data_IF_087983251717
#
_entry.id   IF_087983251717
#
_cell.length_a   1.000
_cell.length_b   1.000
_cell.length_c   1.000
_cell.angle_alpha   90.00
_cell.angle_beta   90.00
_cell.angle_gamma   90.00
#
_symmetry.space_group_name_H-M   'P 1'
#
loop_
_entity.id
_entity.type
_entity.pdbx_description
1 polymer ?
#
# COMPACT_ATOMS: atom_id res chain seq x y z
N UNK A 1 34.10 10.31 25.20
CA UNK A 1 33.82 10.39 24.07
C UNK A 1 32.18 9.95 24.53
N UNK A 2 31.12 10.43 24.24
CA UNK A 2 30.24 10.45 24.71
C UNK A 2 29.29 8.91 23.02
N UNK A 3 29.59 7.85 23.84
CA UNK A 3 28.72 6.47 22.60
C UNK A 3 27.47 7.29 22.40
N UNK A 4 27.12 7.07 21.19
CA UNK A 4 25.92 7.41 20.60
C UNK A 4 24.86 6.65 21.42
N UNK A 5 23.81 7.57 21.92
CA UNK A 5 22.96 7.40 22.72
C UNK A 5 22.07 6.06 21.70
N UNK A 6 21.74 4.97 22.33
CA UNK A 6 21.02 3.58 21.94
C UNK A 6 19.74 4.05 22.26
N UNK A 7 18.78 5.36 21.40
CA UNK A 7 17.74 5.12 21.12
C UNK A 7 17.33 6.36 22.21
N UNK A 8 16.52 6.60 22.33
CA UNK A 8 15.83 8.13 23.07
C UNK A 8 15.49 7.63 24.37
N UNK A 9 15.81 7.94 25.46
CA UNK A 9 15.38 8.22 26.77
C UNK A 9 13.75 8.17 27.02
N UNK A 10 12.94 7.46 28.36
CA UNK A 10 11.53 7.92 28.35
C UNK A 10 11.92 9.39 29.76
N UNK A 11 10.68 10.55 29.39
CA UNK A 11 9.43 10.18 28.49
C UNK A 11 9.71 10.44 26.87
N UNK A 12 10.66 11.13 26.47
CA UNK A 12 10.48 11.87 24.91
C UNK A 12 10.70 10.62 24.16
N UNK A 13 10.70 9.14 24.34
CA UNK A 13 10.59 8.20 23.46
C UNK A 13 8.78 7.60 23.30
N UNK A 14 8.33 7.73 24.45
CA UNK A 14 6.91 7.37 24.57
C UNK A 14 5.77 8.57 23.42
N UNK A 15 6.76 9.63 23.57
CA UNK A 15 5.67 10.91 22.87
C UNK A 15 6.43 10.83 21.11
N UNK A 16 7.66 10.29 21.44
CA UNK A 16 7.98 10.32 19.83
C UNK A 16 7.20 9.10 19.09
N UNK A 17 7.58 8.27 19.85
CA UNK A 17 6.35 6.78 18.82
C UNK A 17 5.07 7.50 18.75
N UNK A 18 4.33 8.31 19.88
CA UNK A 18 3.10 8.68 19.71
C UNK A 18 2.31 9.25 18.56
N UNK A 19 3.89 10.72 18.26
CA UNK A 19 4.04 11.07 16.73
C UNK A 19 4.17 10.68 15.92
N UNK A 20 4.95 9.17 15.40
CA UNK A 20 5.33 8.61 14.62
C UNK A 20 3.87 7.70 14.32
N UNK A 21 3.09 7.26 15.55
CA UNK A 21 1.62 6.54 15.50
C UNK A 21 1.13 7.10 14.56
N UNK A 22 1.06 8.46 15.32
CA UNK A 22 -0.18 9.04 14.65
C UNK A 22 -0.04 9.97 13.53
N UNK A 23 0.99 10.08 12.93
CA UNK A 23 1.12 10.35 11.23
C UNK A 23 1.07 9.35 10.15
N UNK A 24 1.10 7.89 10.77
CA UNK A 24 0.97 6.68 10.24
C UNK A 24 -0.76 5.95 10.11
N UNK A 25 -0.62 6.59 11.46
CA UNK A 25 -2.34 6.48 11.27
C UNK A 25 -3.41 7.54 10.24
N UNK A 26 -3.20 8.22 10.40
CA UNK A 26 -3.66 9.39 9.42
C UNK A 26 -3.31 8.81 7.66
N UNK A 27 -2.31 8.84 7.79
CA UNK A 27 -1.56 8.46 6.26
C UNK A 27 -2.63 7.20 5.91
N UNK A 28 -2.48 5.92 6.59
CA UNK A 28 -2.84 4.99 6.38
C UNK A 28 -4.39 4.62 6.21
N UNK A 29 -5.04 5.36 7.56
CA UNK A 29 -6.82 5.47 7.49
C UNK A 29 -7.04 6.20 6.21
N UNK A 30 -6.76 7.52 6.18
CA UNK A 30 -7.01 8.49 5.15
C UNK A 30 -7.37 7.63 3.51
N UNK A 31 -6.32 6.88 3.48
CA UNK A 31 -6.51 5.99 2.03
C UNK A 31 -7.85 4.96 2.37
N UNK A 32 -8.51 4.74 3.18
CA UNK A 32 -8.82 3.41 3.35
C UNK A 32 -10.42 4.32 3.48
N UNK A 33 -10.66 5.33 4.66
CA UNK A 33 -11.90 6.33 4.48
C UNK A 33 -12.35 6.79 3.33
N UNK A 34 -11.42 7.61 2.21
CA UNK A 34 -12.40 7.95 1.13
C UNK A 34 -13.13 6.81 0.11
N UNK A 35 -12.36 5.58 -0.02
CA UNK A 35 -12.74 4.77 -1.08
C UNK A 35 -14.13 4.34 -0.74
N UNK A 36 -14.89 4.92 0.76
CA UNK A 36 -15.96 4.32 1.23
C UNK A 36 -17.48 5.46 0.72
N UNK A 37 -16.65 6.69 1.21
CA UNK A 37 -17.27 7.82 0.72
C UNK A 37 -17.56 8.23 -0.79
N UNK A 38 -16.48 7.24 -1.96
CA UNK A 38 -16.38 7.63 -3.02
C UNK A 38 -17.79 7.81 -4.15
N UNK A 39 -18.55 7.12 -3.44
CA UNK A 39 -20.12 7.08 -4.69
C UNK A 39 -20.87 8.71 -3.93
N UNK A 40 -20.94 8.91 -3.20
CA UNK A 40 -21.85 9.64 -2.24
C UNK A 40 -20.86 11.63 -2.37
N UNK A 41 -19.05 11.46 -2.74
CA UNK A 41 -18.32 12.57 -3.09
C UNK A 41 -18.92 12.81 -4.88
N UNK A 42 -18.85 11.69 -5.27
CA UNK A 42 -19.64 11.91 -7.00
C UNK A 42 -20.66 12.34 -7.06
N UNK A 43 -22.05 12.08 -6.44
CA UNK A 43 -23.30 12.62 -6.89
C UNK A 43 -22.54 14.10 -6.11
N UNK A 44 -22.51 14.38 -4.89
CA UNK A 44 -22.43 15.59 -4.22
C UNK A 44 -21.57 16.68 -4.94
N UNK A 45 -20.73 16.18 -6.14
CA UNK A 45 -19.78 17.18 -6.76
C UNK A 45 -20.07 17.13 -8.69
N UNK A 46 -21.43 16.63 -8.89
CA UNK A 46 -21.85 16.36 -10.08
C UNK A 46 -20.42 15.75 -10.62
N UNK A 47 -20.38 14.40 -10.41
CA UNK A 47 -18.94 13.71 -10.97
C UNK A 47 -19.60 12.82 -11.68
N UNK A 48 -19.16 12.15 -12.70
CA UNK A 48 -18.42 10.90 -13.30
C UNK A 48 -17.90 9.72 -12.08
N UNK A 49 -18.63 8.51 -11.61
CA UNK A 49 -17.99 7.77 -10.94
C UNK A 49 -16.56 7.40 -11.26
N UNK A 50 -16.59 6.98 -12.45
CA UNK A 50 -15.03 6.99 -13.26
C UNK A 50 -14.33 7.99 -12.52
N UNK A 51 -14.50 9.50 -13.17
CA UNK A 51 -13.34 10.40 -12.77
C UNK A 51 -13.37 10.88 -10.93
N UNK A 52 -14.66 10.30 -10.68
CA UNK A 52 -14.02 10.50 -8.88
C UNK A 52 -13.36 9.72 -8.19
N UNK A 53 -13.18 8.60 -9.49
CA UNK A 53 -11.93 7.57 -8.75
C UNK A 53 -10.05 8.19 -8.50
N UNK A 54 -10.43 9.54 -9.09
CA UNK A 54 -9.05 10.26 -9.02
C UNK A 54 -8.90 10.91 -7.42
N UNK A 55 -9.81 10.69 -6.91
CA UNK A 55 -9.61 11.50 -5.76
C UNK A 55 -8.93 10.06 -4.86
N UNK A 56 -8.89 9.06 -5.32
CA UNK A 56 -7.93 8.05 -4.37
C UNK A 56 -7.04 7.65 -5.43
N UNK A 57 -7.14 7.60 -6.84
CA UNK A 57 -5.87 7.59 -7.73
C UNK A 57 -4.52 8.59 -7.34
N UNK A 58 -5.19 9.79 -7.52
CA UNK A 58 -3.84 10.87 -7.47
C UNK A 58 -3.39 11.01 -6.81
N UNK A 59 -4.01 10.92 -4.99
CA UNK A 59 -3.41 10.59 -3.71
C UNK A 59 -2.12 9.21 -3.90
N UNK A 60 -2.76 7.97 -4.03
CA UNK A 60 -2.21 6.68 -4.52
C UNK A 60 -1.00 7.48 -4.86
N UNK A 61 -1.10 7.49 -6.33
CA UNK A 61 0.02 7.93 -7.62
C UNK A 61 0.61 8.79 -6.65
N UNK A 62 0.69 10.07 -6.25
CA UNK A 62 1.58 10.90 -5.73
C UNK A 62 2.42 10.31 -4.37
N UNK A 63 1.98 9.00 -3.76
CA UNK A 63 2.87 8.32 -2.75
C UNK A 63 3.39 7.64 -3.08
N UNK A 64 3.08 6.83 -4.52
CA UNK A 64 4.17 5.82 -5.27
C UNK A 64 4.90 6.46 -5.78
N UNK A 65 4.92 7.87 -6.31
CA UNK A 65 5.93 8.28 -6.90
C UNK A 65 7.12 8.98 -6.35
N UNK A 66 6.92 9.07 -5.01
CA UNK A 66 7.21 10.12 -3.97
C UNK A 66 8.48 9.38 -2.94
N UNK A 67 7.50 8.32 -2.68
CA UNK A 67 8.06 7.45 -1.65
C UNK A 67 9.23 7.39 -1.28
N UNK A 68 9.94 6.70 -2.52
CA UNK A 68 11.69 6.07 -2.62
C UNK A 68 12.30 7.81 -2.52
N UNK A 69 11.78 8.74 -3.24
CA UNK A 69 12.78 9.77 -3.22
C UNK A 69 12.73 10.79 -2.21
N UNK A 70 11.73 10.46 -1.08
CA UNK A 70 11.76 11.13 -0.23
C UNK A 70 12.00 10.82 1.08
N UNK A 71 11.98 9.36 1.03
CA UNK A 71 13.11 8.26 1.84
C UNK A 71 14.56 8.85 1.38
N UNK A 72 15.27 8.76 0.12
CA UNK A 72 16.73 9.39 -0.08
C UNK A 72 16.64 11.04 0.40
N UNK A 73 15.89 11.56 0.17
CA UNK A 73 15.68 13.11 0.85
C UNK A 73 15.99 13.01 2.21
N UNK A 74 15.23 12.29 2.99
CA UNK A 74 15.15 11.89 4.36
C UNK A 74 16.61 11.62 5.13
N UNK A 75 17.54 10.97 3.75
CA UNK A 75 18.87 10.49 4.74
C UNK A 75 19.63 11.97 4.43
N UNK A 76 19.37 12.78 3.52
CA UNK A 76 20.60 13.86 2.66
C UNK A 76 19.85 14.80 3.79
N UNK A 77 19.03 15.31 4.02
CA UNK A 77 18.16 16.68 5.18
C UNK A 77 18.02 16.32 6.52
N UNK A 78 17.92 14.76 6.98
CA UNK A 78 17.26 14.35 8.39
C UNK A 78 16.08 13.89 7.72
N UNK A 79 16.01 12.25 8.66
CA UNK A 79 14.38 11.60 8.82
C UNK A 79 13.05 12.78 9.49
N UNK A 80 14.05 13.26 10.26
CA UNK A 80 13.19 14.39 10.80
C UNK A 80 12.37 15.41 10.59
N UNK A 81 13.06 16.01 9.49
CA UNK A 81 12.69 17.23 8.60
C UNK A 81 11.60 16.79 7.88
N UNK A 82 12.23 15.64 7.28
CA UNK A 82 11.10 15.34 5.86
C UNK A 82 9.84 14.77 6.49
N UNK A 83 9.78 13.87 7.64
CA UNK A 83 8.46 13.70 8.55
C UNK A 83 7.03 15.37 8.86
N UNK A 84 8.16 15.98 9.43
CA UNK A 84 7.54 17.31 10.00
C UNK A 84 6.81 17.90 8.47
N UNK A 85 8.04 18.19 7.89
CA UNK A 85 7.13 18.73 5.82
C UNK A 85 5.86 17.89 5.70
N UNK A 86 6.11 16.53 5.99
CA UNK A 86 5.41 15.63 5.33
C UNK A 86 4.14 15.59 6.13
N UNK A 87 3.85 15.71 7.60
CA UNK A 87 2.94 16.26 8.64
C UNK A 87 1.86 17.36 8.38
N UNK A 88 2.72 18.29 8.15
CA UNK A 88 2.58 19.83 7.33
C UNK A 88 1.50 19.73 6.39
N UNK A 89 2.18 19.52 4.90
CA UNK A 89 1.65 19.68 4.04
C UNK A 89 0.66 18.21 4.00
N UNK A 90 0.24 17.26 4.41
CA UNK A 90 -1.10 16.58 4.90
C UNK A 90 -1.80 17.38 5.71
N UNK A 91 -1.46 17.91 6.33
CA UNK A 91 -2.64 18.66 7.30
C UNK A 91 -3.06 19.96 6.46
N UNK A 92 -2.04 20.35 5.51
CA UNK A 92 -2.82 21.77 5.14
C UNK A 92 -3.42 20.96 3.76
N UNK A 93 -3.34 20.30 3.20
CA UNK A 93 -3.86 19.69 1.55
C UNK A 93 -5.54 18.93 2.15
N UNK A 94 -5.22 18.21 3.94
CA UNK A 94 -6.56 17.69 4.45
C UNK A 94 -7.73 19.16 4.39
N UNK A 95 -7.09 20.51 4.90
CA UNK A 95 -7.58 21.66 5.00
C UNK A 95 -8.46 22.18 3.75
N UNK A 96 -7.87 22.17 2.19
CA UNK A 96 -8.54 21.91 1.18
C UNK A 96 -8.76 21.10 0.55
N UNK A 97 -9.02 19.68 1.14
CA UNK A 97 -9.97 19.12 1.17
C UNK A 97 -11.27 18.97 1.55
N UNK A 98 -11.24 19.83 2.64
CA UNK A 98 -12.62 20.46 3.35
C UNK A 98 -13.35 21.32 2.92
N UNK A 99 -12.58 22.08 2.13
CA UNK A 99 -12.99 23.22 1.40
C UNK A 99 -13.19 22.94 0.28
N UNK A 100 -12.85 21.85 -0.84
CA UNK A 100 -13.22 21.80 -2.00
C UNK A 100 -14.71 21.63 -2.32
N UNK A 101 -14.97 22.55 -3.45
CA UNK A 101 -15.76 22.33 -3.90
C UNK A 101 -16.30 21.82 -5.54
N UNK A 102 -15.15 21.39 -5.86
CA UNK A 102 -15.05 20.73 -7.27
C UNK A 102 -14.29 19.54 -6.93
N UNK A 103 -14.73 18.52 -8.03
CA UNK A 103 -13.81 16.95 -8.14
C UNK A 103 -12.49 17.55 -8.34
N UNK A 104 -12.47 18.35 -9.44
CA UNK A 104 -10.48 18.94 -9.58
C UNK A 104 -10.12 19.67 -8.31
N UNK A 105 -10.67 20.45 -7.82
CA UNK A 105 -10.20 20.94 -6.33
C UNK A 105 -10.08 19.87 -5.32
N UNK A 106 -10.36 18.94 -5.58
CA UNK A 106 -10.37 17.66 -4.81
C UNK A 106 -9.49 17.16 -4.96
N UNK A 107 -9.36 16.72 -6.05
CA UNK A 107 -8.24 15.66 -6.46
C UNK A 107 -7.08 16.20 -6.65
N UNK A 108 -6.72 17.65 -6.95
CA UNK A 108 -5.82 18.53 -6.27
C UNK A 108 -4.99 18.48 -5.22
N UNK A 109 -6.04 18.70 -4.32
CA UNK A 109 -5.47 18.38 -2.72
C UNK A 109 -5.33 17.11 -1.90
N UNK A 110 -5.85 16.06 -3.02
CA UNK A 110 -5.52 14.13 -2.59
C UNK A 110 -3.78 14.35 -3.02
N UNK A 111 -3.72 15.01 -4.19
CA UNK A 111 -2.36 14.94 -5.10
C UNK A 111 -1.30 15.79 -3.64
N UNK A 112 -1.63 16.26 -3.46
CA UNK A 112 -0.53 17.22 -2.10
C UNK A 112 -0.87 16.72 -1.11
N UNK A 113 -1.78 15.76 -0.85
CA UNK A 113 -1.70 15.00 0.62
C UNK A 113 -1.31 14.02 0.67
N UNK A 114 -1.46 13.09 -0.94
CA UNK A 114 -0.38 12.15 -1.02
C UNK A 114 0.90 12.47 -1.26
N UNK A 115 1.25 13.46 -1.29
CA UNK A 115 2.93 14.05 -0.92
C UNK A 115 3.03 14.14 0.47
N UNK A 116 2.20 14.51 1.25
CA UNK A 116 2.67 14.41 2.42
C UNK A 116 2.64 13.41 3.46
N UNK A 117 1.98 12.16 2.61
CA UNK A 117 1.58 10.95 3.05
C UNK A 117 3.03 10.43 2.59
N UNK A 118 3.36 10.27 1.92
CA UNK A 118 4.79 10.21 1.40
C UNK A 118 5.78 10.30 2.08
N UNK A 119 5.51 12.10 2.71
CA UNK A 119 6.87 12.54 3.23
C UNK A 119 6.55 11.45 5.12
N UNK A 120 5.72 11.29 5.39
CA UNK A 120 5.11 10.86 6.98
C UNK A 120 5.84 9.22 6.18
N UNK A 121 5.71 8.35 5.52
CA UNK A 121 5.80 7.00 5.20
C UNK A 121 7.05 6.46 5.13
N UNK A 122 7.47 7.32 4.18
CA UNK A 122 9.16 7.48 3.69
C UNK A 122 10.23 6.93 4.37
N UNK A 123 9.90 7.65 5.60
CA UNK A 123 11.10 7.98 7.08
C UNK A 123 10.42 7.53 8.14
N UNK A 124 9.43 6.66 7.84
CA UNK A 124 8.49 5.95 9.62
C UNK A 124 9.65 5.37 9.94
N UNK A 125 10.28 4.01 8.84
CA UNK A 125 10.86 2.86 9.65
C UNK A 125 11.80 3.53 10.02
N UNK A 126 12.94 4.73 9.70
CA UNK A 126 13.97 5.24 9.51
C UNK A 126 13.66 5.84 10.95
N UNK A 127 12.79 6.74 11.74
CA UNK A 127 12.51 6.95 12.78
C UNK A 127 12.46 6.18 13.81
N UNK A 128 11.61 5.22 13.84
CA UNK A 128 11.28 4.37 14.62
C UNK A 128 13.33 3.60 15.57
N UNK A 129 13.35 3.38 14.04
CA UNK A 129 14.96 2.88 14.32
C UNK A 129 15.77 3.84 15.41
N UNK A 130 15.63 5.37 15.19
CA UNK A 130 16.11 6.13 15.53
C UNK A 130 15.41 6.22 16.95
N UNK A 131 14.47 5.62 17.20
CA UNK A 131 13.28 5.89 18.11
C UNK A 131 13.93 4.89 19.38
N UNK A 132 13.69 3.57 19.09
CA UNK A 132 13.98 2.63 20.13
C UNK A 132 15.29 2.19 20.20
N UNK A 133 16.15 1.73 21.16
CA UNK A 133 17.46 1.55 21.73
C UNK A 133 17.15 -0.52 20.89
N UNK A 134 18.16 -0.26 20.26
CA UNK A 134 18.65 -2.18 19.77
C UNK A 134 17.89 -2.80 20.53
N UNK A 135 18.17 -3.07 21.74
CA UNK A 135 17.60 -4.48 22.10
C UNK A 135 16.18 -4.20 22.19
N UNK A 136 15.33 -3.60 21.76
CA UNK A 136 13.94 -2.71 21.52
C UNK A 136 13.27 -3.03 20.49
N UNK A 137 14.50 -3.07 19.67
CA UNK A 137 14.11 -2.57 18.29
C UNK A 137 13.01 -3.40 17.76
N UNK A 138 12.95 -4.59 17.84
CA UNK A 138 11.92 -5.66 17.16
C UNK A 138 10.46 -5.13 17.91
N UNK A 139 10.19 -5.04 19.27
CA UNK A 139 9.40 -4.21 19.54
C UNK A 139 8.95 -2.98 18.93
N UNK A 140 9.26 -2.15 19.05
CA UNK A 140 9.33 -0.99 17.94
C UNK A 140 8.36 -1.22 16.73
N UNK A 141 8.77 -2.21 15.93
CA UNK A 141 8.96 -2.57 14.09
C UNK A 141 7.31 -3.18 14.71
N UNK A 142 7.11 -4.17 15.59
CA UNK A 142 5.70 -4.49 15.93
C UNK A 142 4.97 -3.48 16.28
N UNK A 143 4.81 -2.92 16.96
CA UNK A 143 4.11 -1.84 17.00
C UNK A 143 3.63 -0.84 15.89
N UNK A 144 4.95 -0.52 15.31
CA UNK A 144 4.54 -0.08 13.99
C UNK A 144 3.41 -0.57 12.91
N UNK A 145 3.88 -2.21 12.97
CA UNK A 145 3.08 -3.14 12.34
C UNK A 145 1.80 -3.30 12.25
N UNK A 146 1.18 -3.12 13.71
CA UNK A 146 -0.02 -3.33 14.59
C UNK A 146 -0.56 -1.80 14.13
N UNK A 147 0.05 -0.73 14.64
CA UNK A 147 -0.87 0.99 13.94
C UNK A 147 -1.00 0.25 12.68
N UNK A 148 -0.21 0.30 11.75
CA UNK A 148 -0.58 0.09 10.20
C UNK A 148 -1.92 -0.54 10.09
N UNK A 149 -1.79 -1.94 10.32
CA UNK A 149 -3.32 -2.76 10.60
C UNK A 149 -4.34 -2.49 11.31
N UNK A 150 -4.40 -1.92 12.16
CA UNK A 150 -5.90 -1.18 13.05
C UNK A 150 -5.29 -0.10 12.07
N UNK A 151 -4.92 0.71 12.08
CA UNK A 151 -5.36 2.06 10.79
C UNK A 151 -6.49 1.48 9.41
N UNK A 152 -5.38 0.86 8.68
CA UNK A 152 -6.46 -0.01 7.64
C UNK A 152 -7.44 -0.63 8.30
N UNK A 153 -7.41 -1.67 8.97
CA UNK A 153 -9.07 -2.14 9.72
C UNK A 153 -10.35 -1.02 10.33
N UNK A 154 -9.85 0.28 10.52
CA UNK A 154 -10.71 0.59 11.23
C UNK A 154 -11.22 1.69 10.65
N UNK A 155 -10.95 2.06 9.05
CA UNK A 155 -10.80 2.96 8.14
C UNK A 155 -12.27 2.68 7.52
N UNK A 156 -12.65 1.78 7.27
CA UNK A 156 -14.87 1.88 6.92
C UNK A 156 -15.07 1.97 7.86
N UNK A 157 -14.65 1.83 9.32
CA UNK A 157 -15.91 1.50 10.62
C UNK A 157 -16.06 3.47 10.60
N UNK A 158 -14.71 3.91 10.75
CA UNK A 158 -14.57 5.49 11.12
C UNK A 158 -15.32 6.08 10.00
N UNK A 159 -15.11 5.91 8.72
CA UNK A 159 -16.10 6.86 7.58
C UNK A 159 -17.21 6.76 7.98
N UNK A 160 -18.09 4.97 8.24
CA UNK A 160 -19.20 5.34 8.30
C UNK A 160 -19.45 5.50 9.63
N UNK A 161 -19.08 5.81 10.66
CA UNK A 161 -19.41 6.70 12.14
C UNK A 161 -19.42 8.17 11.08
N UNK A 162 -18.46 8.72 11.13
CA UNK A 162 -18.50 10.24 10.30
C UNK A 162 -19.17 10.37 9.55
N UNK A 163 -20.15 9.37 8.37
CA UNK A 163 -20.92 9.79 7.36
C UNK A 163 -22.33 9.40 8.01
N UNK A 164 -22.88 9.01 9.48
CA UNK A 164 -23.75 9.09 9.55
C UNK A 164 -24.49 9.70 10.85
N UNK A 165 -22.78 10.74 11.13
CA UNK A 165 -23.41 12.14 11.82
C UNK A 165 -22.87 13.63 11.12
N UNK A 166 -22.37 13.39 10.00
CA UNK A 166 -22.18 14.53 8.72
C UNK A 166 -21.68 14.68 7.69
N UNK A 167 -21.59 15.53 6.77
CA UNK A 167 -21.59 15.35 5.20
C UNK A 167 -19.50 15.31 5.27
N UNK A 168 -19.62 14.42 3.98
CA UNK A 168 -17.92 13.49 3.27
C UNK A 168 -17.24 14.53 3.86
N UNK A 169 -16.93 15.68 3.62
CA UNK A 169 -15.56 16.41 4.00
C UNK A 169 -15.51 16.44 5.71
N UNK A 170 -15.90 15.56 6.36
CA UNK A 170 -15.45 15.49 7.92
C UNK A 170 -14.26 14.30 7.85
N UNK A 171 -14.68 13.40 6.89
CA UNK A 171 -13.88 12.58 6.64
C UNK A 171 -11.96 13.30 6.68
N UNK A 172 -12.16 14.37 6.45
CA UNK A 172 -10.50 14.76 5.34
C UNK A 172 -10.40 15.78 6.93
N UNK A 173 -11.89 16.27 7.67
CA UNK A 173 -11.43 17.42 8.77
C UNK A 173 -10.55 16.63 10.20
N UNK A 174 -11.16 15.64 10.40
CA UNK A 174 -10.64 14.55 11.26
C UNK A 174 -8.95 14.66 11.64
N UNK A 175 -8.26 14.65 9.86
CA UNK A 175 -6.62 14.81 10.41
C UNK A 175 -6.37 16.48 10.27
N UNK A 176 -6.86 17.58 10.57
CA UNK A 176 -6.31 18.63 10.97
C UNK A 176 -6.30 18.67 12.31
N UNK A 177 -7.53 18.35 13.35
CA UNK A 177 -6.49 18.21 14.95
C UNK A 177 -5.67 17.51 14.91
N UNK A 178 -5.20 16.01 14.78
CA UNK A 178 -4.89 15.02 14.84
C UNK A 178 -3.53 15.63 13.92
N UNK A 179 -3.41 15.98 12.70
CA UNK A 179 -1.97 17.11 12.20
C UNK A 179 -1.58 17.92 13.34
N UNK A 180 -1.90 18.86 13.53
CA UNK A 180 -1.59 19.97 14.44
C UNK A 180 -1.15 18.95 15.60
N UNK A 181 -2.07 18.12 16.62
CA UNK A 181 -1.09 17.25 17.71
C UNK A 181 0.05 16.75 17.09
N UNK A 182 0.28 16.43 16.05
CA UNK A 182 1.02 15.33 15.68
C UNK A 182 2.84 16.21 15.35
N UNK A 183 2.41 17.66 14.53
CA UNK A 183 3.05 18.29 14.21
C UNK A 183 3.81 19.45 15.87
N UNK A 184 3.19 19.34 16.60
CA UNK A 184 3.45 20.46 18.20
C UNK A 184 4.14 19.07 18.61
N UNK A 185 4.03 17.69 18.92
CA UNK A 185 4.77 16.73 19.40
C UNK A 185 6.10 16.24 18.63
N UNK A 186 5.74 16.28 17.17
CA UNK A 186 6.98 16.13 15.98
C UNK A 186 8.17 17.17 16.18
N UNK A 187 7.62 18.39 16.32
CA UNK A 187 8.71 19.18 16.60
C UNK A 187 9.23 19.40 18.33
N UNK A 188 8.47 18.78 18.86
CA UNK A 188 9.53 18.74 20.34
C UNK A 188 10.41 17.34 20.50
N UNK A 189 9.54 16.16 20.00
CA UNK A 189 10.13 14.55 20.42
C UNK A 189 11.10 13.63 19.68
N UNK A 190 10.45 14.33 18.57
CA UNK A 190 11.41 13.39 17.18
C UNK A 190 13.06 13.71 16.83
N UNK A 191 13.76 12.73 17.33
CA UNK A 191 14.93 12.69 17.31
C UNK A 191 15.31 13.57 16.04
N UNK A 192 16.60 13.74 16.11
CA UNK A 192 17.51 14.91 15.56
C UNK A 192 18.34 13.69 14.74
N UNK A 193 18.58 13.46 13.67
CA UNK A 193 19.26 12.18 12.71
C UNK A 193 20.42 13.49 11.91
N UNK A 194 21.46 12.39 12.15
CA UNK A 194 22.68 13.43 11.08
C UNK A 194 22.02 13.20 9.60
N UNK A 195 22.82 14.30 8.96
CA UNK A 195 22.37 14.18 7.13
C UNK A 195 23.42 13.33 6.67
N UNK A 196 23.10 12.45 5.55
CA UNK A 196 24.11 11.78 4.81
C UNK A 196 24.88 13.27 3.38
N UNK A 197 25.97 12.87 3.68
CA UNK A 197 26.75 13.36 2.79
C UNK A 197 26.71 13.17 1.03
N UNK A 198 25.63 12.52 0.49
CA UNK A 198 25.20 12.34 -0.72
C UNK A 198 24.47 13.09 -1.34
N UNK A 199 24.44 13.27 -2.76
CA UNK A 199 23.82 14.48 -3.48
C UNK A 199 22.51 13.67 -3.92
N UNK A 200 21.23 14.47 -3.63
CA UNK A 200 20.08 14.07 -4.34
C UNK A 200 19.54 13.21 -5.91
N UNK A 201 19.41 12.59 -5.84
CA UNK A 201 19.20 11.82 -7.19
C UNK A 201 18.02 12.59 -7.98
N UNK A 202 17.89 13.58 -8.45
CA UNK A 202 16.68 14.27 -9.31
C UNK A 202 16.16 13.41 -10.62
N UNK A 203 17.07 12.75 -11.49
CA UNK A 203 16.79 11.92 -12.54
C UNK A 203 16.25 10.84 -12.35
N UNK A 204 16.13 10.54 -11.09
CA UNK A 204 15.64 9.08 -11.06
C UNK A 204 14.48 9.51 -10.60
N UNK A 205 14.13 10.70 -9.58
CA UNK A 205 13.18 11.04 -9.04
C UNK A 205 11.94 11.31 -10.12
N UNK A 206 12.61 11.92 -11.46
CA UNK A 206 12.08 12.46 -12.59
C UNK A 206 10.97 11.36 -13.24
N UNK A 207 12.36 10.11 -13.67
CA UNK A 207 12.29 9.36 -14.24
C UNK A 207 10.94 7.99 -13.47
N UNK A 208 10.84 7.93 -12.54
CA UNK A 208 9.89 7.36 -11.42
C UNK A 208 8.78 7.91 -11.84
N UNK A 209 8.78 9.36 -11.51
CA UNK A 209 7.50 9.98 -11.62
C UNK A 209 6.54 9.88 -12.99
N UNK A 210 7.32 9.79 -13.81
CA UNK A 210 7.11 9.72 -15.34
C UNK A 210 6.61 8.56 -15.61
N UNK A 211 7.49 7.37 -15.37
CA UNK A 211 7.26 5.67 -15.37
C UNK A 211 5.77 5.59 -15.32
N UNK A 212 5.39 5.63 -13.53
CA UNK A 212 4.10 5.29 -13.22
C UNK A 212 2.96 6.12 -13.46
N UNK A 213 3.48 8.03 -13.73
CA UNK A 213 2.14 9.05 -14.64
C UNK A 213 1.78 8.41 -15.69
N UNK A 214 2.61 8.24 -16.70
CA UNK A 214 2.27 7.71 -17.95
C UNK A 214 1.48 6.89 -18.02
N UNK A 215 2.31 5.85 -17.30
CA UNK A 215 1.36 4.61 -17.03
C UNK A 215 0.30 4.32 -16.15
N UNK A 216 -0.07 5.24 -15.49
CA UNK A 216 -1.76 5.32 -15.17
C UNK A 216 -2.62 6.44 -16.25
N UNK A 217 -2.03 7.44 -16.95
CA UNK A 217 -2.43 8.24 -17.75
C UNK A 217 -3.12 6.96 -18.79
N UNK A 218 -1.96 6.66 -19.61
CA UNK A 218 -2.56 5.16 -20.23
C UNK A 218 -3.97 4.82 -20.10
N UNK A 219 -3.51 4.07 -19.14
CA UNK A 219 -4.68 3.06 -18.11
C UNK A 219 -5.93 4.43 -18.32
N UNK A 220 -5.91 5.25 -18.32
CA UNK A 220 -7.30 6.07 -18.15
C UNK A 220 -7.74 6.73 -19.30
N UNK A 221 -6.43 6.89 -20.25
CA UNK A 221 -6.91 7.56 -21.54
C UNK A 221 -7.74 6.02 -22.35
N UNK A 222 -7.61 4.70 -22.45
CA UNK A 222 -7.77 3.66 -22.33
C UNK A 222 -9.21 3.54 -22.04
N UNK A 223 -9.75 3.98 -20.65
CA UNK A 223 -11.29 4.12 -19.68
C UNK A 223 -11.96 5.22 -20.87
N UNK A 224 -11.41 6.42 -20.99
CA UNK A 224 -12.37 6.93 -21.41
C UNK A 224 -12.46 7.46 -22.56
N UNK A 225 -11.93 6.52 -23.46
CA UNK A 225 -12.62 6.65 -24.83
C UNK A 225 -11.19 7.27 -25.79
N UNK A 226 -10.04 7.85 -25.19
CA UNK A 226 -9.85 8.57 -26.34
C UNK A 226 -8.75 8.22 -27.42
N UNK A 227 -8.18 8.55 -27.86
CA UNK A 227 -7.60 8.54 -29.10
C UNK A 227 -6.48 7.51 -28.85
N UNK A 228 -6.51 6.19 -29.48
CA UNK A 228 -5.68 5.19 -29.19
C UNK A 228 -4.43 5.31 -29.59
N UNK A 229 -4.02 6.46 -30.28
CA UNK A 229 -2.52 6.97 -30.10
C UNK A 229 -1.89 7.83 -29.23
N UNK A 230 -2.87 8.44 -28.40
CA UNK A 230 -2.68 9.16 -26.97
C UNK A 230 -2.32 7.97 -26.08
N UNK A 231 -3.13 7.12 -25.76
CA UNK A 231 -3.03 6.14 -24.72
C UNK A 231 -1.28 5.10 -25.07
N UNK A 232 -1.08 4.65 -26.53
CA UNK A 232 -0.06 3.59 -27.11
C UNK A 232 0.98 4.99 -27.04
N UNK A 233 1.01 6.45 -26.88
CA UNK A 233 1.92 7.44 -26.53
C UNK A 233 2.29 7.17 -25.34
N UNK A 234 1.47 7.26 -24.49
CA UNK A 234 1.99 7.66 -23.05
C UNK A 234 2.20 5.84 -22.42
N UNK A 235 1.92 4.89 -22.76
CA UNK A 235 2.00 3.77 -22.65
C UNK A 235 3.94 3.34 -23.06
N UNK A 236 3.97 4.28 -24.29
CA UNK A 236 5.33 3.74 -24.88
C UNK A 236 6.20 5.04 -23.80
N UNK A 237 6.24 6.21 -23.72
CA UNK A 237 6.75 7.11 -22.76
C UNK A 237 7.06 6.21 -21.50
N UNK A 238 5.93 5.67 -20.81
CA UNK A 238 6.10 5.25 -19.53
C UNK A 238 7.60 4.18 -19.47
N UNK A 239 7.37 3.43 -20.37
CA UNK A 239 7.74 2.19 -20.64
C UNK A 239 9.47 2.44 -21.10
N UNK A 240 9.65 3.94 -21.97
CA UNK A 240 11.16 4.31 -21.88
C UNK A 240 11.79 5.26 -20.80
N UNK A 241 10.81 5.72 -20.36
CA UNK A 241 10.94 5.81 -18.67
C UNK A 241 11.27 5.05 -17.66
N UNK A 242 10.86 3.89 -18.14
CA UNK A 242 10.92 2.97 -17.06
C UNK A 242 12.50 2.29 -17.09
N UNK A 243 12.64 2.36 -18.19
CA UNK A 243 13.65 1.82 -19.01
C UNK A 243 15.02 2.42 -19.03
N UNK A 244 14.91 3.37 -19.17
CA UNK A 244 16.31 4.61 -18.56
C UNK A 244 15.99 4.89 -17.07
N UNK A 245 15.38 4.97 -16.27
CA UNK A 245 15.51 4.55 -15.13
C UNK A 245 15.81 3.56 -14.06
N UNK A 246 15.89 1.86 -14.87
CA UNK A 246 16.36 0.73 -14.83
C UNK A 246 17.90 0.94 -15.12
N UNK A 247 18.24 1.58 -15.90
CA UNK A 247 19.52 1.65 -16.75
C UNK A 247 20.58 2.98 -15.77
N UNK A 248 19.80 4.33 -15.02
CA UNK A 248 20.47 4.61 -14.37
C UNK A 248 20.63 4.11 -13.15
N UNK A 249 19.69 3.28 -12.24
CA UNK A 249 20.05 2.49 -11.05
C UNK A 249 21.09 1.70 -11.43
N UNK A 250 21.67 1.18 -12.09
CA UNK A 250 22.24 0.00 -12.27
C UNK A 250 23.30 -0.05 -11.96
N UNK A 251 24.01 1.73 -12.08
CA UNK A 251 25.34 2.23 -11.71
C UNK A 251 25.42 3.33 -10.72
N UNK A 252 24.49 3.10 -10.24
CA UNK A 252 24.71 4.04 -8.56
C UNK A 252 25.34 3.23 -7.59
N UNK A 253 26.06 3.58 -6.96
CA UNK A 253 26.46 2.88 -5.39
C UNK A 253 25.40 2.40 -4.58
N UNK A 254 24.26 3.47 -4.50
CA UNK A 254 22.88 3.65 -3.76
C UNK A 254 21.87 3.77 -4.69
N UNK A 255 21.27 2.69 -5.10
CA UNK A 255 20.40 2.91 -5.86
C UNK A 255 18.89 2.85 -5.10
N UNK A 256 17.66 4.01 -5.76
CA UNK A 256 16.77 4.47 -4.76
C UNK A 256 15.99 2.57 -5.12
N UNK A 257 15.82 1.91 -6.32
CA UNK A 257 15.17 0.67 -6.04
C UNK A 257 16.37 -0.22 -6.32
N UNK A 258 16.02 -1.02 -5.25
CA UNK A 258 17.06 -2.03 -5.29
C UNK A 258 17.37 -3.49 -6.06
N UNK A 259 17.11 -3.13 -7.23
CA UNK A 259 16.97 -4.09 -8.28
C UNK A 259 17.30 -4.99 -8.59
N UNK A 260 18.62 -5.34 -7.58
CA UNK A 260 19.45 -6.30 -7.85
C UNK A 260 18.95 -7.56 -6.93
N UNK A 261 18.28 -7.30 -6.04
CA UNK A 261 17.11 -8.24 -5.43
C UNK A 261 16.60 -9.14 -6.64
N UNK A 262 15.66 -8.59 -7.43
CA UNK A 262 15.12 -9.00 -8.18
C UNK A 262 15.71 -9.76 -9.31
N UNK A 263 17.44 -10.36 -8.69
CA UNK A 263 17.71 -11.67 -9.72
C UNK A 263 17.75 -12.62 -8.42
N UNK A 264 17.10 -12.66 -7.64
CA UNK A 264 17.12 -13.46 -6.51
C UNK A 264 15.90 -14.60 -7.16
N UNK A 265 15.27 -15.18 -7.70
CA UNK A 265 14.17 -15.96 -8.04
C UNK A 265 12.73 -15.87 -7.09
N UNK A 266 13.40 -16.37 -5.70
CA UNK A 266 12.06 -16.56 -4.98
C UNK A 266 11.56 -14.60 -4.33
N UNK A 267 12.65 -13.85 -4.65
CA UNK A 267 12.27 -12.59 -4.43
C UNK A 267 11.41 -11.97 -5.11
N UNK A 268 12.03 -12.09 -6.55
CA UNK A 268 10.63 -11.40 -7.74
C UNK A 268 9.80 -12.15 -7.75
N UNK A 269 9.46 -13.60 -7.64
CA UNK A 269 8.14 -13.98 -7.36
C UNK A 269 7.38 -13.52 -6.25
N UNK A 270 8.14 -12.64 -5.33
CA UNK A 270 7.14 -12.92 -4.08
C UNK A 270 7.00 -11.14 -4.21
N UNK A 271 7.54 -10.25 -4.91
CA UNK A 271 7.06 -8.77 -5.30
C UNK A 271 5.93 -9.21 -6.60
N UNK A 272 5.78 -10.09 -7.43
CA UNK A 272 5.14 -10.12 -8.70
C UNK A 272 3.94 -10.53 -7.18
N UNK A 273 3.89 -11.53 -6.59
CA UNK A 273 2.76 -11.82 -6.18
C UNK A 273 1.94 -11.18 -4.99
N UNK A 274 2.79 -9.93 -4.39
CA UNK A 274 2.58 -8.79 -3.87
C UNK A 274 1.89 -8.25 -4.61
N UNK A 275 2.62 -7.46 -5.94
CA UNK A 275 1.89 -6.67 -6.80
C UNK A 275 0.38 -7.16 -7.24
N UNK A 276 -0.08 -8.45 -7.56
CA UNK A 276 -1.18 -9.34 -8.17
C UNK A 276 -1.94 -8.84 -7.44
N UNK A 277 -1.83 -9.34 -5.68
CA UNK A 277 -2.60 -9.31 -4.21
C UNK A 277 -2.71 -8.14 -4.13
N UNK A 278 -2.15 -6.60 -3.99
CA UNK A 278 -2.49 -5.78 -4.02
C UNK A 278 -3.37 -5.19 -4.72
N UNK A 279 -3.22 -5.42 -5.91
CA UNK A 279 -3.79 -5.00 -7.33
C UNK A 279 -5.70 -5.29 -7.02
N UNK A 280 -5.04 -6.86 -6.89
CA UNK A 280 -6.77 -7.77 -6.59
C UNK A 280 -7.41 -6.64 -5.57
N UNK A 281 -7.09 -6.95 -4.59
CA UNK A 281 -7.32 -5.91 -3.47
C UNK A 281 -8.10 -4.70 -3.67
N UNK A 282 -7.22 -3.72 -4.05
CA UNK A 282 -7.57 -2.62 -4.81
C UNK A 282 -8.51 -2.47 -5.33
N UNK A 283 -8.68 -3.03 -6.40
CA UNK A 283 -9.75 -3.55 -7.28
C UNK A 283 -10.94 -3.66 -6.75
N UNK A 284 -11.31 -4.56 -5.56
CA UNK A 284 -12.49 -4.72 -4.46
C UNK A 284 -12.80 -3.45 -3.72
N UNK A 285 -11.90 -3.09 -3.23
CA UNK A 285 -12.05 -1.73 -2.09
C UNK A 285 -12.71 -0.39 -2.89
N UNK A 286 -12.01 -0.28 -4.08
CA UNK A 286 -12.66 0.89 -4.94
C UNK A 286 -14.46 0.33 -5.36
N UNK A 287 -14.09 -0.71 -6.21
CA UNK A 287 -15.55 -1.30 -6.60
C UNK A 287 -16.57 -1.52 -5.96
N UNK A 288 -16.01 -1.96 -4.56
CA UNK A 288 -17.01 -2.88 -3.71
C UNK A 288 -18.32 -1.34 -3.69
N UNK A 289 -17.94 -0.38 -3.27
CA UNK A 289 -18.46 0.96 -2.48
C UNK A 289 -19.99 1.41 -3.91
N UNK A 290 -19.48 1.59 -4.88
CA UNK A 290 -19.97 1.80 -6.17
C UNK A 290 -21.14 0.58 -6.58
N UNK A 291 -21.00 -1.32 -6.26
CA UNK A 291 -21.17 -2.32 -6.35
C UNK A 291 -22.16 -2.26 -5.42
N UNK A 292 -22.17 -2.28 -4.30
CA UNK A 292 -23.29 -1.93 -3.21
C UNK A 292 -24.04 -0.62 -3.33
N UNK A 293 -23.90 0.30 -3.83
CA UNK A 293 -24.60 1.20 -3.85
C UNK A 293 -25.61 1.20 -5.03
N UNK A 294 -24.69 1.04 -6.26
CA UNK A 294 -25.34 1.20 -7.73
C UNK A 294 -26.49 0.07 -7.82
N UNK A 295 -26.31 -1.26 -7.30
CA UNK A 295 -27.26 -2.49 -7.55
C UNK A 295 -28.25 -2.85 -6.29
N UNK A 296 -27.60 -2.30 -5.37
CA UNK A 296 -28.56 -3.14 -3.93
C UNK A 296 -29.15 -2.02 -3.36
N UNK A 297 -28.49 -0.72 -3.64
CA UNK A 297 -29.58 0.89 -3.21
C UNK A 297 -28.77 0.66 -1.26
N UNK A 298 -27.34 0.27 -1.03
CA UNK A 298 -26.77 0.30 -0.22
C UNK A 298 -27.03 1.45 0.76
N UNK A 299 -26.87 2.70 1.70
CA UNK A 299 -26.15 3.68 1.92
C UNK A 299 -24.79 3.65 2.34
N UNK A 300 -23.71 4.20 2.22
CA UNK A 300 -22.62 4.63 2.50
C UNK A 300 -22.19 4.32 4.25
N UNK A 301 -23.17 4.22 5.11
CA UNK A 301 -22.64 3.73 6.69
C UNK A 301 -23.38 2.28 6.74
N UNK A 302 -24.29 1.65 5.56
CA UNK A 302 -24.08 0.27 5.90
C UNK A 302 -23.13 -0.39 4.69
N UNK A 303 -22.85 0.37 3.94
CA UNK A 303 -21.23 0.03 2.25
C UNK A 303 -20.37 0.04 3.42
N UNK A 304 -19.69 0.88 4.49
CA UNK A 304 -18.81 1.37 5.56
C UNK A 304 -18.64 0.01 6.61
N UNK A 305 -19.48 -0.41 7.24
CA UNK A 305 -20.23 -1.55 7.96
C UNK A 305 -19.77 -2.86 7.54
N UNK A 306 -20.04 -3.08 6.35
CA UNK A 306 -20.32 -4.03 5.55
C UNK A 306 -18.93 -4.25 4.54
N UNK A 307 -18.08 -3.77 4.73
CA UNK A 307 -16.65 -3.68 3.91
C UNK A 307 -15.64 -3.77 5.76
N UNK A 308 -15.87 -3.51 6.74
CA UNK A 308 -15.26 -3.73 8.14
C UNK A 308 -15.02 -4.79 8.28
N UNK A 309 -15.95 -6.60 8.27
CA UNK A 309 -15.42 -7.56 8.02
C UNK A 309 -13.89 -8.31 7.78
N UNK A 310 -13.57 -7.53 6.36
CA UNK A 310 -12.41 -7.66 6.04
C UNK A 310 -11.16 -7.84 6.43
N UNK A 311 -11.08 -6.80 7.25
CA UNK A 311 -9.79 -5.79 7.87
C UNK A 311 -9.92 -6.50 9.13
N UNK A 312 -10.84 -7.01 9.95
CA UNK A 312 -11.21 -7.30 11.12
C UNK A 312 -10.31 -8.81 10.60
N UNK A 313 -10.72 -10.00 9.62
CA UNK A 313 -10.71 -11.05 9.03
C UNK A 313 -9.15 -11.41 9.01
N UNK A 314 -8.57 -10.13 8.39
CA UNK A 314 -7.25 -10.26 8.34
C UNK A 314 -6.20 -9.85 9.60
N UNK A 315 -6.73 -9.55 10.35
CA UNK A 315 -6.40 -9.16 12.03
C UNK A 315 -6.08 -10.36 12.56
N UNK A 316 -7.22 -11.14 12.50
CA UNK A 316 -6.91 -12.73 13.21
C UNK A 316 -6.40 -13.54 12.06
N UNK A 317 -5.93 -13.77 11.05
CA UNK A 317 -5.93 -14.47 9.80
C UNK A 317 -4.33 -14.51 9.82
N UNK A 318 -3.61 -12.86 10.14
CA UNK A 318 -2.31 -12.61 9.62
C UNK A 318 -1.30 -13.13 11.14
N UNK A 319 -1.51 -13.16 12.22
CA UNK A 319 -1.19 -14.22 13.45
C UNK A 319 -1.15 -15.59 12.83
N UNK A 320 -2.07 -16.02 12.80
CA UNK A 320 -2.26 -17.16 12.62
C UNK A 320 -1.53 -18.14 11.10
N UNK A 321 -1.23 -17.25 10.12
CA UNK A 321 -0.55 -17.45 8.85
C UNK A 321 1.37 -17.19 9.96
N UNK A 322 1.11 -16.50 10.15
CA UNK A 322 2.68 -16.30 11.09
C UNK A 322 3.17 -17.79 12.00
N UNK A 323 2.09 -18.28 12.98
CA UNK A 323 2.51 -19.54 13.09
C UNK A 323 2.11 -20.66 12.32
N UNK A 324 1.72 -20.97 11.32
CA UNK A 324 1.59 -21.73 10.20
C UNK A 324 3.46 -22.14 9.65
N UNK A 325 3.61 -20.52 9.27
CA UNK A 325 4.43 -20.32 7.91
C UNK A 325 5.81 -21.05 9.14
N UNK A 326 5.73 -21.39 10.40
CA UNK A 326 6.93 -22.23 10.60
C UNK A 326 7.02 -23.51 10.40
N UNK A 327 6.26 -23.97 10.09
CA UNK A 327 5.22 -25.32 9.87
C UNK A 327 5.07 -25.90 8.35
N UNK A 328 4.42 -25.14 7.67
CA UNK A 328 4.44 -25.20 6.37
C UNK A 328 4.86 -24.37 5.53
N UNK A 329 5.36 -24.76 4.04
CA UNK A 329 6.23 -23.63 3.42
C UNK A 329 5.39 -22.51 2.99
N UNK A 330 5.84 -21.16 2.96
CA UNK A 330 5.08 -19.89 2.35
C UNK A 330 5.13 -19.70 1.19
N UNK A 331 5.24 -20.57 0.30
CA UNK A 331 4.13 -20.56 -0.96
C UNK A 331 2.93 -21.48 -0.99
N UNK A 332 2.86 -22.39 -0.32
CA UNK A 332 1.49 -23.17 -0.46
C UNK A 332 0.67 -22.43 0.46
N UNK A 333 0.83 -21.76 1.84
CA UNK A 333 0.14 -20.89 2.50
C UNK A 333 -0.20 -19.50 1.90
N UNK A 334 0.73 -19.11 1.11
CA UNK A 334 0.33 -17.67 0.25
C UNK A 334 -0.51 -18.37 -0.75
N UNK A 335 -0.33 -19.55 -1.66
CA UNK A 335 -1.34 -19.81 -2.58
C UNK A 335 -2.95 -20.14 -2.23
N UNK A 336 -2.87 -21.09 -1.45
CA UNK A 336 -4.24 -21.06 -0.66
C UNK A 336 -4.59 -19.83 0.22
N UNK A 337 -4.14 -18.98 0.69
CA UNK A 337 -4.52 -17.45 0.93
C UNK A 337 -5.43 -16.88 -0.23
N UNK A 338 -4.37 -16.91 -1.42
CA UNK A 338 -4.81 -16.47 -2.36
C UNK A 338 -6.24 -17.03 -3.03
N UNK A 339 -6.33 -18.18 -2.71
CA UNK A 339 -7.11 -18.84 -3.61
C UNK A 339 -8.83 -18.56 -2.68
N UNK A 340 -8.78 -18.77 -1.01
CA UNK A 340 -9.34 -17.99 -0.38
C UNK A 340 -10.01 -16.83 -0.87
N UNK A 341 -8.91 -16.24 -0.82
CA UNK A 341 -9.15 -14.66 -1.53
C UNK A 341 -10.03 -14.54 -2.70
N UNK A 342 -9.29 -14.70 -3.68
CA UNK A 342 -10.30 -15.10 -5.15
C UNK A 342 -11.74 -15.50 -4.83
N UNK A 343 -11.91 -16.99 -3.89
CA UNK A 343 -13.29 -17.34 -3.90
C UNK A 343 -13.82 -16.30 -2.93
N UNK A 344 -13.78 -15.15 -2.09
CA UNK A 344 -14.48 -14.32 -1.64
C UNK A 344 -14.66 -13.67 -2.51
N UNK A 345 -13.63 -12.92 -3.07
CA UNK A 345 -14.26 -12.11 -3.91
C UNK A 345 -15.04 -12.22 -4.91
N UNK A 346 -14.82 -13.93 -5.66
CA UNK A 346 -16.06 -13.81 -6.52
C UNK A 346 -17.33 -14.66 -6.10
N UNK A 347 -17.41 -14.99 -5.15
CA UNK A 347 -18.90 -15.01 -4.17
C UNK A 347 -19.03 -13.68 -4.04
N UNK A 348 -18.23 -12.50 -3.57
CA UNK A 348 -18.75 -11.10 -4.02
C UNK A 348 -19.37 -10.37 -4.88
N UNK A 349 -18.89 -10.68 -6.19
CA UNK A 349 -18.98 -10.63 -7.55
C UNK A 349 -20.35 -11.41 -7.66
N UNK A 350 -20.50 -12.39 -7.75
CA UNK A 350 -22.33 -13.22 -7.79
C UNK A 350 -23.24 -13.07 -6.11
N UNK A 351 -23.10 -11.66 -6.15
CA UNK A 351 -24.20 -12.03 -4.61
C UNK A 351 -25.42 -11.72 -5.38
N UNK A 352 -26.54 -12.48 -4.78
CA UNK A 352 -27.49 -12.56 -5.14
C UNK A 352 -28.59 -11.16 -5.20
N UNK A 353 -29.77 -11.33 -6.40
CA UNK A 353 -30.53 -9.52 -6.41
C UNK A 353 -30.99 -8.96 -5.33
N UNK A 354 -31.10 -9.64 -4.15
CA UNK A 354 -31.48 -9.27 -2.42
C UNK A 354 -30.49 -9.41 -1.37
N UNK A 355 -29.57 -9.30 -1.40
CA UNK A 355 -28.50 -10.19 -0.75
C UNK A 355 -28.73 -9.31 0.83
N UNK A 356 -28.48 -10.24 1.82
CA UNK A 356 -29.00 -10.07 2.93
C UNK A 356 -27.12 -9.43 3.42
N UNK A 357 -27.45 -8.96 4.70
CA UNK A 357 -26.05 -8.17 5.63
C UNK A 357 -25.17 -9.60 5.59
N UNK A 358 -25.75 -10.60 6.06
CA UNK A 358 -24.77 -11.79 6.46
C UNK A 358 -24.34 -11.99 5.33
N UNK A 359 -25.25 -12.01 4.09
CA UNK A 359 -24.45 -12.80 2.44
C UNK A 359 -23.07 -11.73 2.00
N UNK A 360 -23.35 -10.87 3.08
CA UNK A 360 -21.30 -9.95 1.99
C UNK A 360 -20.90 -9.66 2.98
N UNK A 361 -21.40 -9.87 4.59
CA UNK A 361 -20.03 -9.85 5.91
C UNK A 361 -19.41 -11.00 5.35
N UNK A 362 -20.27 -12.50 5.10
CA UNK A 362 -19.08 -13.97 5.01
C UNK A 362 -18.38 -13.73 4.54
N UNK A 363 -19.04 -13.08 2.97
CA UNK A 363 -17.88 -13.08 1.72
C UNK A 363 -16.91 -12.27 1.85
N UNK A 364 -16.93 -11.27 2.72
CA UNK A 364 -15.75 -9.91 2.77
C UNK A 364 -15.11 -10.69 4.10
N UNK A 365 -15.72 -11.49 5.12
CA UNK A 365 -14.61 -12.07 6.27
C UNK A 365 -13.69 -13.32 5.39
N UNK A 366 -14.45 -13.85 4.77
CA UNK A 366 -13.59 -15.16 3.33
C UNK A 366 -12.64 -14.17 2.76
N UNK A 367 -12.69 -13.13 1.98
CA UNK A 367 -11.90 -12.80 1.33
C UNK A 367 -10.53 -11.86 2.15
N UNK A 368 -10.85 -11.44 3.06
CA UNK A 368 -10.41 -10.83 4.47
C UNK A 368 -9.75 -11.98 4.46
N UNK A 369 -9.72 -12.77 5.49
CA UNK A 369 -9.32 -14.19 6.09
C UNK A 369 -7.93 -14.90 4.80
N UNK A 370 -8.53 -14.66 3.50
CA UNK A 370 -7.68 -15.57 1.86
C UNK A 370 -6.38 -14.33 2.36
N UNK A 371 -6.79 -12.85 2.19
CA UNK A 371 -5.68 -12.38 2.21
C UNK A 371 -4.99 -12.06 3.16
N UNK A 372 -5.08 -12.32 4.78
CA UNK A 372 -4.34 -12.16 5.77
C UNK A 372 -3.35 -13.29 5.88
N UNK A 373 -3.60 -14.32 5.27
CA UNK A 373 -3.04 -15.71 5.82
C UNK A 373 -2.12 -16.06 4.05
N UNK A 374 -2.37 -14.97 3.19
CA UNK A 374 -1.21 -14.93 2.34
C UNK A 374 0.03 -13.80 3.00
N UNK A 375 -0.51 -12.14 3.08
CA UNK A 375 0.15 -11.07 3.51
C UNK A 375 1.41 -11.63 4.10
N UNK A 376 1.41 -12.30 5.54
CA UNK A 376 2.22 -12.82 6.47
C UNK A 376 3.46 -13.59 5.88
N UNK A 377 3.43 -14.53 5.53
CA UNK A 377 3.95 -15.58 4.59
C UNK A 377 5.23 -14.79 3.92
N UNK A 378 4.50 -14.37 3.15
CA UNK A 378 5.14 -13.36 1.81
C UNK A 378 6.00 -12.08 2.47
N UNK A 379 5.59 -11.19 2.76
CA UNK A 379 6.11 -10.15 3.26
C UNK A 379 7.51 -11.23 4.08
N UNK A 380 7.27 -12.09 5.13
CA UNK A 380 8.60 -12.83 5.70
C UNK A 380 9.52 -13.78 4.65
N UNK A 381 8.88 -14.09 3.88
CA UNK A 381 10.25 -14.62 2.71
C UNK A 381 10.68 -13.71 1.60
N UNK A 382 10.41 -12.39 1.66
CA UNK A 382 10.61 -11.29 0.78
C UNK A 382 11.68 -10.76 1.92
N UNK A 383 11.46 -10.40 2.94
CA UNK A 383 12.90 -10.65 3.95
C UNK A 383 13.90 -11.17 4.25
N UNK A 384 13.68 -12.28 4.58
CA UNK A 384 14.39 -13.26 4.71
C UNK A 384 14.96 -13.83 3.51
N UNK A 385 14.47 -13.35 2.26
CA UNK A 385 15.18 -13.61 0.77
C UNK A 385 16.68 -12.89 0.66
N UNK A 386 16.16 -11.79 1.12
CA UNK A 386 17.63 -10.75 0.87
C UNK A 386 18.85 -10.59 1.54
N UNK A 387 19.88 -10.24 1.40
CA UNK A 387 20.94 -10.20 2.51
C UNK A 387 20.95 -9.48 3.45
N UNK A 388 21.07 -9.68 4.75
CA UNK A 388 20.93 -9.17 5.66
C UNK A 388 21.36 -7.45 5.84
N UNK A 389 22.49 -6.87 4.92
CA UNK A 389 22.88 -6.04 4.39
C UNK A 389 22.27 -5.28 3.33
N UNK A 390 21.06 -5.94 3.11
CA UNK A 390 20.37 -5.49 2.39
C UNK A 390 18.72 -5.47 2.57
N UNK A 391 18.57 -5.32 3.74
CA UNK A 391 16.90 -5.65 4.37
C UNK A 391 16.30 -4.30 4.46
N UNK A 392 16.95 -2.89 4.48
CA UNK A 392 16.40 -1.64 4.34
C UNK A 392 15.74 -1.88 3.20
N UNK A 393 16.71 -2.25 1.91
CA UNK A 393 16.12 -2.53 0.22
C UNK A 393 14.81 -3.20 0.01
N UNK A 394 15.02 -4.20 1.06
CA UNK A 394 14.20 -5.38 0.70
C UNK A 394 12.40 -4.93 1.32
N UNK A 395 12.77 -4.56 2.36
CA UNK A 395 11.57 -3.68 3.02
C UNK A 395 10.57 -2.38 2.30
N UNK A 396 11.80 -1.66 1.29
CA UNK A 396 11.43 -0.51 1.05
C UNK A 396 10.72 -1.44 -0.50
N UNK A 397 11.61 -2.36 -1.27
CA UNK A 397 10.83 -3.12 -2.12
C UNK A 397 9.51 -3.36 -2.02
N UNK A 398 8.85 -4.01 -0.77
CA UNK A 398 7.64 -4.57 -0.04
C UNK A 398 6.65 -3.60 -0.42
N UNK A 399 6.79 -2.11 0.12
CA UNK A 399 5.96 -0.95 0.41
C UNK A 399 5.68 -0.26 -1.19
N UNK A 400 6.74 -0.39 -2.53
CA UNK A 400 6.77 -0.36 -3.42
C UNK A 400 5.89 -1.10 -4.12
N UNK A 401 6.04 -2.26 -3.99
CA UNK A 401 5.12 -3.55 -4.70
C UNK A 401 3.69 -3.08 -4.35
N UNK A 402 3.45 -3.04 -2.73
CA UNK A 402 2.22 -2.52 -2.16
C UNK A 402 1.95 -1.52 -3.11
N UNK A 403 2.32 -0.16 -3.04
CA UNK A 403 1.71 0.77 -3.45
C UNK A 403 1.65 0.35 -5.52
N UNK A 404 2.41 0.40 -6.30
CA UNK A 404 2.52 -0.52 -7.54
C UNK A 404 0.96 -1.01 -7.61
N UNK A 405 0.83 -2.19 -6.64
CA UNK A 405 -0.24 -3.17 -7.15
C UNK A 405 -1.69 -1.85 -6.79
N UNK A 406 -1.90 -1.44 -5.75
CA UNK A 406 -2.90 -0.28 -5.11
C UNK A 406 -3.65 0.73 -6.46
N UNK A 407 -2.37 1.22 -7.00
CA UNK A 407 -2.42 2.26 -7.71
C UNK A 407 -2.30 1.91 -8.92
N UNK A 408 -2.25 0.26 -9.61
CA UNK A 408 -2.65 -0.03 -10.88
C UNK A 408 -4.51 -0.48 -10.29
N UNK A 409 -4.87 -0.95 -9.59
CA UNK A 409 -5.91 -1.94 -9.63
C UNK A 409 -7.05 -0.67 -9.45
N UNK A 410 -6.82 0.49 -8.63
CA UNK A 410 -7.39 1.85 -8.72
C UNK A 410 -7.55 2.34 -9.79
N UNK A 411 -6.62 2.45 -11.16
CA UNK A 411 -6.78 2.82 -12.01
C UNK A 411 -7.36 1.94 -13.51
N UNK A 412 -7.50 0.51 -12.90
CA UNK A 412 -8.44 -0.40 -13.55
C UNK A 412 -10.33 -0.54 -13.27
N UNK A 413 -10.00 0.14 -11.83
CA UNK A 413 -11.17 0.54 -11.82
C UNK A 413 -12.07 1.71 -12.53
N UNK A 414 -11.24 2.49 -12.68
CA UNK A 414 -11.48 3.70 -13.32
C UNK A 414 -12.26 3.13 -14.63
N UNK A 415 -10.82 2.25 -15.27
CA UNK A 415 -10.86 2.12 -16.97
C UNK A 415 -12.33 1.10 -17.35
N UNK A 416 -12.76 0.17 -15.83
CA UNK A 416 -14.00 -0.77 -15.89
C UNK A 416 -15.37 0.17 -15.83
N UNK A 417 -15.20 1.17 -14.86
CA UNK A 417 -16.42 1.73 -14.84
C UNK A 417 -16.13 3.01 -15.94
N UNK A 418 -15.69 3.46 -16.55
CA UNK A 418 -15.54 4.24 -17.69
C UNK A 418 -16.45 3.56 -18.56
N UNK A 419 -15.52 2.06 -19.21
CA UNK A 419 -16.17 1.10 -20.15
C UNK A 419 -17.31 0.57 -20.16
N UNK A 420 -17.75 -0.15 -19.11
CA UNK A 420 -18.27 -0.80 -19.04
C UNK A 420 -20.10 -0.30 -17.77
N UNK A 421 -20.03 0.85 -17.57
CA UNK A 421 -20.94 1.54 -16.78
C UNK A 421 -21.34 0.64 -15.46
N UNK A 422 -23.07 0.95 -15.36
CA UNK A 422 -23.58 -0.20 -14.33
C UNK A 422 -22.74 -1.67 -14.22
N UNK A 423 -22.27 -2.38 -15.11
CA UNK A 423 -21.37 -3.83 -14.80
C UNK A 423 -20.18 -3.25 -14.61
N UNK A 424 -19.52 -2.05 -14.67
CA UNK A 424 -18.28 -1.91 -14.67
C UNK A 424 -17.74 -1.84 -12.95
N UNK A 425 -18.29 -2.05 -12.28
CA UNK A 425 -18.07 -2.56 -11.09
C UNK A 425 -17.94 -3.80 -10.88
N UNK A 426 -18.52 -4.91 -10.74
CA UNK A 426 -18.85 -5.93 -11.12
C UNK A 426 -17.84 -6.72 -11.79
N UNK A 427 -17.36 -6.24 -13.10
CA UNK A 427 -16.24 -6.29 -13.67
C UNK A 427 -15.03 -6.61 -13.47
N UNK A 428 -14.89 -5.38 -12.49
CA UNK A 428 -13.93 -5.17 -11.82
C UNK A 428 -13.29 -5.91 -10.37
N UNK A 429 -14.84 -6.60 -9.63
CA UNK A 429 -14.27 -7.74 -8.58
C UNK A 429 -13.88 -9.18 -9.33
N UNK A 430 -14.75 -9.41 -10.62
CA UNK A 430 -13.93 -10.82 -11.46
C UNK A 430 -12.50 -10.32 -11.82
N UNK A 431 -12.13 -9.06 -12.57
CA UNK A 431 -10.90 -8.88 -12.84
C UNK A 431 -9.75 -9.16 -11.43
N UNK A 432 -10.33 -8.79 -10.20
CA UNK A 432 -10.01 -8.89 -9.11
C UNK A 432 -9.59 -10.24 -8.70
N UNK A 433 -10.70 -11.22 -8.66
CA UNK A 433 -10.42 -12.45 -8.54
C UNK A 433 -9.61 -13.32 -9.40
N UNK A 434 -9.20 -12.92 -10.52
CA UNK A 434 -8.27 -12.91 -12.16
C UNK A 434 -6.41 -12.28 -11.21
N UNK A 435 -6.47 -11.70 -10.65
CA UNK A 435 -5.15 -11.09 -9.95
C UNK A 435 -4.96 -11.95 -8.98
N UNK A 436 -6.18 -12.51 -8.13
CA UNK A 436 -5.56 -13.34 -7.09
C UNK A 436 -5.46 -15.00 -7.37
N UNK A 437 -6.08 -15.60 -8.37
CA UNK A 437 -5.27 -16.68 -9.14
C UNK A 437 -4.53 -16.80 -9.65
N UNK A 438 -4.15 -15.36 -10.36
CA UNK A 438 -2.46 -15.04 -10.77
C UNK A 438 -1.64 -14.91 -10.04
N UNK A 439 -1.85 -14.22 -8.60
CA UNK A 439 -1.12 -14.17 -7.39
C UNK A 439 -0.98 -15.91 -6.71
N UNK A 440 -2.09 -16.47 -6.65
CA UNK A 440 -1.81 -17.81 -6.30
C UNK A 440 -1.06 -18.87 -6.78
N UNK A 441 -1.00 -18.53 -8.06
CA UNK A 441 0.02 -19.53 -9.24
C UNK A 441 1.30 -19.26 -8.94
N UNK A 442 1.44 -17.75 -8.96
CA UNK A 442 3.18 -17.66 -8.59
C UNK A 442 3.73 -17.46 -7.20
N UNK A 443 2.37 -17.39 -6.22
CA UNK A 443 2.97 -17.93 -5.25
C UNK A 443 3.23 -19.56 -5.08
N UNK A 444 2.54 -20.36 -6.01
CA UNK A 444 3.15 -21.87 -5.61
C UNK A 444 4.21 -22.24 -6.83
N UNK A 445 4.71 -21.31 -7.36
CA UNK A 445 6.10 -22.18 -8.26
C UNK A 445 6.88 -21.60 -7.02
N UNK A 446 6.65 -20.81 -5.86
CA UNK A 446 8.19 -20.88 -4.81
C UNK A 446 8.31 -21.78 -4.48
N UNK A 447 7.04 -22.61 -4.49
CA UNK A 447 7.38 -24.22 -3.68
C UNK A 447 8.47 -24.90 -4.91
N UNK A 448 8.63 -24.93 -6.11
CA UNK A 448 9.69 -25.38 -6.78
C UNK A 448 11.04 -24.99 -6.65
N UNK A 449 11.20 -23.36 -6.39
CA UNK A 449 12.59 -22.89 -6.55
C UNK A 449 12.93 -23.48 -4.83
N UNK A 450 11.90 -23.78 -3.97
CA UNK A 450 12.60 -24.13 -2.36
C UNK A 450 12.94 -25.82 -2.66
N UNK A 451 12.60 -26.48 -3.59
CA UNK A 451 13.10 -27.58 -3.86
C UNK A 451 14.06 -27.94 -4.11
N UNK A 452 14.34 -27.10 -5.27
CA UNK A 452 16.03 -27.11 -6.22
C UNK A 452 16.96 -26.38 -5.10
N UNK A 453 16.58 -26.06 -4.58
CA UNK A 453 17.86 -25.36 -3.56
C UNK A 453 17.84 -26.42 -2.03
N UNK A 454 17.18 -26.81 -1.96
CA UNK A 454 17.23 -28.07 -0.92
C UNK A 454 17.98 -29.28 -1.81
N UNK A 455 17.69 -29.78 -2.40
CA UNK A 455 18.62 -30.98 -3.25
C UNK A 455 20.07 -30.32 -4.25
N UNK A 456 20.21 -28.78 -4.33
CA UNK A 456 22.03 -28.63 -4.42
C UNK A 456 22.53 -28.41 -3.23
N UNK A 457 21.70 -28.23 -1.90
CA UNK A 457 22.14 -28.25 -0.60
C UNK A 457 22.97 -29.40 0.07
N UNK A 458 21.41 -30.79 -0.55
CA UNK A 458 21.82 -32.15 -0.37
C UNK A 458 23.05 -32.64 -1.04
N UNK A 459 23.23 -32.29 -2.27
CA UNK A 459 24.50 -32.44 -3.25
C UNK A 459 25.95 -31.80 -2.64
N UNK A 460 25.68 -30.64 -2.43
CA UNK A 460 27.37 -30.03 -2.11
C UNK A 460 27.53 -30.82 -0.67
N UNK A 461 26.45 -31.15 0.31
CA UNK A 461 26.65 -32.24 1.32
C UNK A 461 27.49 -33.51 1.11
N UNK A 462 27.03 -34.40 0.08
CA UNK A 462 27.10 -35.05 -0.08
C UNK A 462 28.93 -35.14 -0.76
N UNK A 463 28.82 -34.16 -1.68
CA UNK A 463 30.25 -33.70 -2.43
C UNK A 463 31.47 -33.39 -1.96
N UNK A 464 31.05 -32.47 -0.50
CA UNK A 464 32.01 -32.27 1.12
C UNK A 464 32.29 -33.67 1.47
N UNK A 465 31.19 -34.44 1.88
CA UNK A 465 31.74 -36.21 2.57
C UNK A 465 32.28 -36.80 1.78
N UNK A 466 31.87 -37.06 0.28
CA UNK A 466 32.79 -38.07 -0.35
C UNK A 466 34.46 -37.06 -0.53
N UNK A 467 34.66 -35.80 -0.82
CA UNK A 467 35.79 -35.53 -0.90
C UNK A 467 36.92 -35.44 0.55
N UNK A 468 36.38 -35.12 1.61
CA UNK A 468 36.44 -35.53 3.02
C UNK A 468 36.87 -36.64 3.22
N UNK A 469 36.86 -38.08 2.33
CA UNK A 469 37.32 -39.42 2.73
C UNK A 469 38.59 -39.47 1.59
#
# INVERSE_FOLDING_TARGET
MNLPHDGLAQPQRGWAILTIAIGLIMSVMDGAIANVALPTIARDLHASPAFSIWIVNGYQLAITISLLPLASLGEIVGYRRVYIAGLLLFTIASLFCVAANTLTLLTIARILQGFGAAGIMSVNMALVRHTYPRAMLGRGIGINAMVVAVSAAAGPTIAAGILAVGPWPYLFAINIPLGLVALVLGIKYLPHTRPAGHDFDWKSAVLSALTFGLGLAAIDSIGHGEDAAIALGEFGGAVIAGVLLVREQKHMASPLLPLDLLRIPIFALSIATSIASFCGQMLAFVALPFYLESRFGYSDVEIGLLITPWPIAVAFAAPLAGRLVEHYPAGLLGGIGLLLFALGLGALAMLPTHPSLFDVTWRMALAGAGFGLFQTPNNRTMIAAAPRERSGGASGMLGTARLLGQTIGAALVSLFIARFALDGARIALFAAVGFAIAGAIVSTLRLSQAGARGAEYVRVKEDQRMKGE
#
